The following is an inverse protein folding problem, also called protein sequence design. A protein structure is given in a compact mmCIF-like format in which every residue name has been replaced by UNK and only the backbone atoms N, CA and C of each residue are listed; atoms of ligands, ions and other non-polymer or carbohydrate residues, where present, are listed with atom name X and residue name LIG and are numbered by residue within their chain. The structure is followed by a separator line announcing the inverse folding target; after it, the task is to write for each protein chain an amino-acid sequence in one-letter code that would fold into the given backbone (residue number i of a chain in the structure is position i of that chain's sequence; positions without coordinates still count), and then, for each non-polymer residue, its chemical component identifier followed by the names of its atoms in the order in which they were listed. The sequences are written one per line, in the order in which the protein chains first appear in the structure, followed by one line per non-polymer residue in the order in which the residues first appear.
data_IF_382590064891
#
_entry.id   IF_382590064891
#
_cell.length_a   1.000
_cell.length_b   1.000
_cell.length_c   1.000
_cell.angle_alpha   90.00
_cell.angle_beta   90.00
_cell.angle_gamma   90.00
#
_symmetry.space_group_name_H-M   'P 1'
#
loop_
_entity.id
_entity.type
_entity.pdbx_description
1 polymer ?
#
# COMPACT_ATOMS: atom_id res chain seq x y z
N UNK A 1 -9.12 18.55 -15.24
CA UNK A 1 -10.67 19.24 -15.01
C UNK A 1 -10.15 20.13 -15.01
N UNK A 2 -10.27 21.33 -16.49
CA UNK A 2 -10.03 22.69 -16.20
C UNK A 2 -10.68 23.69 -15.34
N UNK A 3 -11.78 23.31 -14.49
CA UNK A 3 -12.51 23.94 -13.37
C UNK A 3 -12.23 23.94 -12.05
N UNK A 4 -11.53 23.24 -11.64
CA UNK A 4 -10.67 22.79 -10.56
C UNK A 4 -9.55 23.72 -10.21
N UNK A 5 -9.78 24.35 -9.09
CA UNK A 5 -8.84 25.06 -8.55
C UNK A 5 -7.66 24.42 -7.49
N UNK A 6 -6.41 24.37 -7.20
CA UNK A 6 -5.56 24.01 -6.68
C UNK A 6 -6.30 23.14 -4.82
N UNK A 7 -7.35 24.82 -4.29
CA UNK A 7 -7.84 24.35 -2.98
C UNK A 7 -9.33 23.34 -3.06
N UNK A 8 -9.32 22.93 -4.55
CA UNK A 8 -10.12 21.79 -4.85
C UNK A 8 -9.75 20.26 -4.50
N UNK A 9 -8.25 20.35 -4.76
CA UNK A 9 -8.16 19.55 -4.57
C UNK A 9 -7.14 18.59 -3.37
N UNK A 10 -6.92 20.23 -2.40
CA UNK A 10 -6.43 19.72 -1.01
C UNK A 10 -7.50 18.95 -0.18
N UNK A 11 -8.66 18.65 -1.17
CA UNK A 11 -9.48 18.05 -0.58
C UNK A 11 -9.47 15.89 -0.80
N UNK A 12 -8.98 15.77 -2.03
CA UNK A 12 -8.04 14.50 -2.33
C UNK A 12 -6.95 14.25 -1.54
N UNK A 13 -7.22 12.92 -0.22
CA UNK A 13 -6.19 12.74 0.49
C UNK A 13 -6.87 11.14 0.78
N UNK A 14 -5.58 10.67 1.40
CA UNK A 14 -5.13 9.07 2.01
C UNK A 14 -6.35 9.73 3.10
N UNK A 15 -6.97 8.50 3.60
CA UNK A 15 -7.85 8.81 5.37
C UNK A 15 -6.58 9.42 6.07
N UNK A 16 -5.38 8.60 5.89
CA UNK A 16 -4.54 8.50 7.10
C UNK A 16 -4.01 10.12 7.13
N UNK A 17 -4.12 10.94 6.02
CA UNK A 17 -3.88 12.08 5.53
C UNK A 17 -4.84 13.21 5.46
N UNK A 18 -5.67 12.34 5.82
CA UNK A 18 -6.95 13.57 6.12
C UNK A 18 -7.20 14.03 7.70
N UNK A 19 -6.85 12.19 8.77
CA UNK A 19 -7.13 12.40 9.75
C UNK A 19 -5.82 13.57 10.50
N UNK A 20 -4.72 12.99 9.92
CA UNK A 20 -3.33 13.86 10.51
C UNK A 20 -3.65 15.46 10.60
N UNK A 21 -4.37 15.82 10.37
CA UNK A 21 -4.52 17.24 10.17
C UNK A 21 -5.40 17.75 11.31
N UNK A 22 -5.99 16.90 12.07
CA UNK A 22 -6.29 17.35 13.74
C UNK A 22 -5.51 17.16 14.78
N UNK A 23 -4.46 16.33 14.78
CA UNK A 23 -3.24 15.91 15.43
C UNK A 23 -1.90 16.90 15.19
N UNK A 24 -1.21 17.29 16.22
CA UNK A 24 -0.33 18.42 16.43
C UNK A 24 1.24 17.61 16.96
N UNK A 25 0.89 16.45 17.13
CA UNK A 25 1.83 14.91 17.55
C UNK A 25 2.41 14.77 16.75
N UNK A 26 3.69 14.56 17.12
CA UNK A 26 4.48 13.75 16.33
C UNK A 26 4.21 12.18 15.56
N UNK A 27 4.49 11.74 14.23
CA UNK A 27 4.06 10.51 13.72
C UNK A 27 5.48 9.73 14.14
N UNK A 28 4.78 8.52 14.75
CA UNK A 28 6.11 7.65 14.50
C UNK A 28 6.11 7.02 13.56
N UNK A 29 6.83 7.74 12.53
CA UNK A 29 7.60 6.82 11.28
C UNK A 29 8.17 5.57 11.06
N UNK A 30 8.03 4.51 10.88
CA UNK A 30 8.35 3.08 10.82
C UNK A 30 9.62 3.38 10.64
N UNK A 31 10.10 3.96 9.16
CA UNK A 31 11.34 4.41 9.43
C UNK A 31 12.67 4.91 9.95
N UNK A 32 11.97 5.99 10.68
CA UNK A 32 12.92 7.02 11.42
C UNK A 32 12.57 6.49 12.99
N UNK A 33 11.82 5.91 13.30
CA UNK A 33 11.72 5.72 14.53
C UNK A 33 11.65 4.95 14.98
N UNK A 34 11.52 3.73 14.30
CA UNK A 34 12.02 2.22 14.55
C UNK A 34 13.26 2.04 14.71
N UNK A 35 13.97 2.63 14.65
CA UNK A 35 15.99 2.36 14.28
C UNK A 35 15.63 2.96 15.95
N UNK A 36 15.22 4.05 16.33
CA UNK A 36 15.59 4.56 18.20
C UNK A 36 14.89 3.85 18.88
N UNK A 37 13.69 3.35 18.25
CA UNK A 37 13.03 2.39 19.14
C UNK A 37 13.94 1.24 19.77
N UNK A 38 13.97 0.26 18.76
CA UNK A 38 15.07 -0.62 18.66
C UNK A 38 16.45 -0.38 19.57
N UNK A 39 17.07 0.53 19.25
CA UNK A 39 18.17 1.34 20.01
C UNK A 39 18.02 1.12 21.36
N UNK A 40 17.06 2.36 21.62
CA UNK A 40 16.36 2.81 23.10
C UNK A 40 16.45 1.70 24.15
N UNK A 41 15.30 0.80 23.23
CA UNK A 41 14.36 -0.21 24.46
C UNK A 41 14.98 -1.78 24.43
N UNK A 42 16.03 -2.12 23.58
CA UNK A 42 16.74 -2.96 23.30
C UNK A 42 16.01 -4.15 22.86
N UNK A 43 14.41 -4.15 22.34
CA UNK A 43 13.56 -5.47 23.21
C UNK A 43 13.17 -6.27 21.70
N UNK A 44 13.43 -5.04 20.51
CA UNK A 44 13.70 -5.85 19.22
C UNK A 44 14.97 -6.37 18.94
N UNK A 45 15.51 -7.49 18.45
CA UNK A 45 17.17 -8.61 17.83
C UNK A 45 17.25 -7.77 16.63
N UNK A 46 18.71 -8.04 16.59
CA UNK A 46 19.24 -7.89 15.20
C UNK A 46 18.47 -8.41 14.66
N UNK A 47 18.44 -9.72 14.95
CA UNK A 47 17.80 -10.99 13.75
C UNK A 47 16.74 -10.33 12.97
N UNK A 48 15.98 -9.35 13.77
CA UNK A 48 14.91 -8.67 13.17
C UNK A 48 14.92 -7.21 11.63
N UNK A 49 16.42 -7.01 11.57
CA UNK A 49 16.99 -6.09 10.92
C UNK A 49 16.91 -6.76 9.28
N UNK A 50 15.97 -5.99 8.64
CA UNK A 50 16.24 -6.58 7.15
C UNK A 50 16.84 -5.32 6.53
N UNK A 51 17.73 -5.99 5.55
CA UNK A 51 17.88 -4.66 4.35
C UNK A 51 17.08 -4.79 3.32
N UNK A 52 15.91 -3.52 3.60
CA UNK A 52 15.35 -2.98 2.34
C UNK A 52 16.26 -1.41 1.90
N UNK A 53 16.37 -2.21 0.65
CA UNK A 53 17.17 -1.11 -0.32
C UNK A 53 17.82 0.52 0.43
N UNK A 54 19.14 0.05 0.69
CA UNK A 54 19.92 1.10 1.25
C UNK A 54 19.47 1.18 3.18
N UNK A 55 18.45 1.26 3.21
CA UNK A 55 17.34 1.65 4.59
C UNK A 55 17.13 0.49 5.22
N UNK A 56 17.98 0.26 6.54
CA UNK A 56 17.45 -0.42 7.50
C UNK A 56 16.23 -0.33 7.66
N UNK A 57 15.36 -0.97 8.27
CA UNK A 57 13.99 -1.45 8.23
C UNK A 57 13.84 -2.00 9.47
N UNK A 58 13.37 -1.96 10.25
CA UNK A 58 12.80 -3.00 11.78
C UNK A 58 11.79 -3.56 11.17
N UNK A 59 11.43 -4.52 11.15
CA UNK A 59 9.69 -5.09 10.86
C UNK A 59 9.96 -6.11 12.34
N UNK A 60 9.36 -5.61 13.17
CA UNK A 60 8.79 -6.51 14.41
C UNK A 60 7.42 -7.15 14.03
N UNK A 61 7.53 -8.57 13.99
CA UNK A 61 6.25 -9.44 14.01
C UNK A 61 5.43 -9.34 15.05
N UNK A 62 5.92 -9.34 16.08
CA UNK A 62 4.75 -8.53 17.27
C UNK A 62 4.03 -7.35 17.42
N UNK A 63 4.84 -6.22 16.69
CA UNK A 63 4.28 -4.95 16.44
C UNK A 63 3.06 -5.45 15.40
N UNK A 64 3.73 -6.05 14.52
CA UNK A 64 2.59 -6.33 12.91
C UNK A 64 1.46 -6.99 13.76
N UNK A 65 1.59 -7.79 14.68
CA UNK A 65 0.57 -8.37 15.29
C UNK A 65 -0.51 -7.41 16.41
N UNK A 66 0.19 -6.56 16.68
CA UNK A 66 -0.39 -5.49 16.97
C UNK A 66 -1.53 -4.44 16.15
N UNK A 67 -0.47 -4.50 15.16
CA UNK A 67 -1.38 -3.36 14.70
C UNK A 67 -2.76 -3.80 13.61
N UNK A 68 -1.97 -5.17 13.23
CA UNK A 68 -3.12 -5.73 12.82
C UNK A 68 -4.38 -6.37 13.97
N UNK A 69 -4.23 -6.77 15.18
CA UNK A 69 -4.94 -6.15 16.22
C UNK A 69 -6.17 -5.30 15.97
N UNK A 70 -5.47 -4.21 16.16
CA UNK A 70 -6.23 -3.00 16.35
C UNK A 70 -6.93 -2.13 14.85
N UNK A 71 -6.37 -2.69 13.59
CA UNK A 71 -6.68 -2.46 12.00
C UNK A 71 -8.45 -3.47 12.36
N UNK A 72 -8.25 -4.51 12.66
CA UNK A 72 -9.27 -5.54 12.59
C UNK A 72 -10.41 -5.28 14.19
N UNK A 73 -10.56 -4.09 14.90
CA UNK A 73 -11.02 -4.41 15.95
C UNK A 73 -11.30 -5.69 16.79
N UNK A 74 -9.94 -5.99 17.41
CA UNK A 74 -9.88 -7.21 18.04
C UNK A 74 -8.49 -7.40 19.09
N UNK A 75 -8.49 -8.02 19.92
CA UNK A 75 -7.47 -8.30 20.81
C UNK A 75 -5.98 -8.66 20.31
N UNK A 76 -4.88 -8.17 20.72
CA UNK A 76 -3.70 -8.99 20.12
C UNK A 76 -4.01 -10.00 20.35
N UNK A 77 -4.25 -10.86 21.21
CA UNK A 77 -4.27 -12.53 21.92
C UNK A 77 -5.35 -13.31 21.07
N UNK A 78 -6.42 -12.76 20.62
CA UNK A 78 -7.15 -13.06 19.27
C UNK A 78 -6.56 -13.44 17.46
N UNK A 79 -6.10 -12.20 17.47
CA UNK A 79 -4.77 -12.62 16.44
C UNK A 79 -3.62 -13.62 16.40
N UNK A 80 -3.02 -13.27 17.21
CA UNK A 80 -1.99 -13.96 17.72
C UNK A 80 -2.32 -16.20 17.82
N UNK A 81 -3.69 -16.10 18.49
CA UNK A 81 -4.22 -17.29 18.32
C UNK A 81 -4.43 -17.70 16.64
N UNK A 82 -4.86 -16.68 16.36
CA UNK A 82 -5.05 -17.50 14.71
C UNK A 82 -3.91 -17.00 13.52
N UNK A 83 -3.02 -16.97 13.79
CA UNK A 83 -1.71 -16.99 13.17
C UNK A 83 -1.26 -18.70 12.89
N UNK A 84 -1.21 -18.60 11.93
CA UNK A 84 -0.43 -19.70 11.36
C UNK A 84 1.21 -20.00 12.10
N UNK A 85 1.99 -18.93 11.97
CA UNK A 85 3.17 -19.36 12.41
C UNK A 85 3.35 -17.94 13.71
N UNK A 86 4.06 -18.56 14.92
CA UNK A 86 4.09 -17.69 15.99
C UNK A 86 5.86 -17.75 16.24
N UNK A 87 6.41 -16.55 15.89
CA UNK A 87 7.85 -15.86 16.00
C UNK A 87 7.85 -15.67 17.32
N UNK A 88 7.12 -15.02 18.34
CA UNK A 88 7.18 -14.60 19.45
C UNK A 88 6.36 -15.78 20.71
N UNK A 89 6.66 -15.78 21.77
CA UNK A 89 5.70 -16.16 22.49
C UNK A 89 4.46 -15.34 22.57
N UNK A 90 3.65 -15.42 23.65
CA UNK A 90 2.56 -14.80 23.80
C UNK A 90 2.73 -13.11 24.43
N UNK A 91 3.75 -13.82 25.33
CA UNK A 91 4.00 -13.02 26.71
C UNK A 91 5.45 -12.07 26.01
N UNK A 92 5.98 -12.70 25.15
CA UNK A 92 6.93 -11.63 24.17
C UNK A 92 6.42 -10.85 24.15
N UNK A 93 5.31 -10.87 22.96
CA UNK A 93 4.39 -10.72 22.65
C UNK A 93 3.61 -9.04 23.26
N UNK A 94 3.28 -9.68 24.41
CA UNK A 94 2.48 -8.88 25.07
C UNK A 94 3.52 -7.46 25.62
N UNK A 95 4.52 -8.32 26.12
CA UNK A 95 5.89 -7.08 26.65
C UNK A 95 6.33 -5.91 25.79
N UNK A 96 6.37 -6.58 24.34
CA UNK A 96 6.83 -5.77 23.75
C UNK A 96 5.59 -4.49 22.93
N UNK A 97 4.74 -4.53 22.86
CA UNK A 97 3.35 -3.99 23.34
C UNK A 97 3.34 -2.60 24.18
N UNK A 98 3.78 -3.85 25.22
CA UNK A 98 3.87 -2.20 26.52
C UNK A 98 5.06 -1.61 26.76
N UNK A 99 6.21 -2.29 25.87
CA UNK A 99 7.35 -1.13 26.08
C UNK A 99 7.08 -0.40 24.34
N UNK A 100 6.63 -0.63 23.56
CA UNK A 100 5.99 0.36 22.26
C UNK A 100 5.18 1.41 22.53
N UNK A 101 4.07 1.38 23.67
CA UNK A 101 3.12 1.99 23.78
C UNK A 101 4.01 2.90 25.28
N UNK A 102 4.95 2.30 26.37
CA UNK A 102 5.46 3.11 27.11
C UNK A 102 6.52 4.46 25.97
N UNK A 103 7.19 3.92 25.04
CA UNK A 103 8.39 4.92 24.40
C UNK A 103 7.38 5.72 23.83
N UNK A 104 6.22 5.37 23.02
CA UNK A 104 5.60 6.51 22.37
C UNK A 104 4.89 7.49 23.16
N UNK A 105 4.98 7.19 24.69
CA UNK A 105 4.56 7.99 25.45
C UNK A 105 5.63 9.21 26.18
N UNK A 106 6.97 8.68 26.43
CA UNK A 106 7.95 9.06 26.88
C UNK A 106 9.09 9.45 26.05
N UNK A 107 9.05 8.97 24.66
CA UNK A 107 10.37 8.94 24.06
C UNK A 107 11.13 10.37 23.67
N UNK A 108 10.77 11.38 23.56
CA UNK A 108 10.46 11.98 23.00
C UNK A 108 10.09 13.52 23.79
N UNK A 109 10.61 14.89 23.66
CA UNK A 109 10.26 16.31 24.08
C UNK A 109 8.33 16.35 23.72
N UNK A 110 7.94 15.41 22.68
CA UNK A 110 6.49 15.42 22.60
C UNK A 110 6.02 13.68 22.55
N UNK A 111 4.62 13.71 22.66
CA UNK A 111 4.35 12.34 22.46
C UNK A 111 4.18 12.18 21.24
N UNK A 112 4.58 10.96 21.08
CA UNK A 112 4.64 10.15 19.22
C UNK A 112 2.86 9.40 19.24
N UNK A 113 2.31 9.50 18.03
CA UNK A 113 0.64 8.76 17.47
C UNK A 113 1.68 8.35 16.35
N UNK A 114 0.97 6.68 15.96
CA UNK A 114 1.43 6.12 15.18
C UNK A 114 0.23 6.50 14.00
N UNK A 115 -0.01 5.23 12.72
CA UNK A 115 -0.70 5.74 12.03
C UNK A 115 -2.20 4.90 12.60
N UNK A 116 -2.24 4.01 13.54
CA UNK A 116 -2.88 3.23 14.28
C UNK A 116 -4.25 3.97 15.04
N UNK A 117 -3.28 5.20 16.44
CA UNK A 117 -3.52 5.94 17.09
C UNK A 117 -4.12 7.33 16.52
N UNK A 118 -4.54 7.55 15.46
CA UNK A 118 -4.35 8.93 14.16
C UNK A 118 -5.81 8.22 14.12
N UNK A 119 -5.97 7.38 13.96
CA UNK A 119 -7.64 6.45 12.93
C UNK A 119 -8.30 6.70 14.47
N UNK A 120 -8.00 5.50 15.49
CA UNK A 120 -8.70 5.59 16.77
C UNK A 120 -9.17 6.69 17.37
N UNK A 121 -8.05 7.92 17.71
CA UNK A 121 -8.21 9.05 18.02
C UNK A 121 -8.85 9.97 17.64
N UNK A 122 -9.04 10.05 15.81
CA UNK A 122 -10.13 10.65 15.05
C UNK A 122 -11.42 10.17 15.30
N UNK A 123 -11.74 8.73 15.85
CA UNK A 123 -13.15 8.00 15.86
C UNK A 123 -12.76 8.58 17.29
N UNK A 124 -12.27 8.79 18.28
CA UNK A 124 -12.48 9.64 19.56
C UNK A 124 -13.06 10.97 19.54
N UNK A 125 -12.09 11.62 19.39
CA UNK A 125 -11.83 13.03 19.13
C UNK A 125 -12.64 14.30 18.22
N UNK A 126 -12.48 13.72 17.36
CA UNK A 126 -12.33 14.63 15.64
C UNK A 126 -14.28 14.78 15.66
N UNK A 127 -14.84 15.72 15.64
CA UNK A 127 -16.33 15.82 14.77
C UNK A 127 -16.14 16.75 13.65
N UNK A 128 -16.60 15.71 13.03
CA UNK A 128 -16.35 16.22 11.65
C UNK A 128 -17.41 17.33 11.09
N UNK A 129 -17.01 17.92 10.15
CA UNK A 129 -18.28 19.14 9.41
C UNK A 129 -19.29 18.71 8.87
N UNK A 130 -20.28 18.78 8.61
CA UNK A 130 -21.47 18.32 7.31
C UNK A 130 -20.83 18.50 5.95
N UNK A 131 -20.90 17.53 5.06
CA UNK A 131 -20.18 17.45 3.87
C UNK A 131 -21.67 17.41 3.48
N UNK A 132 -21.66 17.71 2.10
CA UNK A 132 -22.56 17.41 0.97
C UNK A 132 -22.21 16.13 0.36
N UNK A 133 -20.97 15.85 -0.24
CA UNK A 133 -20.52 14.65 -0.74
C UNK A 133 -19.26 13.99 -0.36
N UNK A 134 -19.01 12.93 -0.21
CA UNK A 134 -18.23 12.36 0.45
C UNK A 134 -18.33 10.85 -0.58
N UNK A 135 -16.51 10.60 -0.85
CA UNK A 135 -16.41 9.72 -2.07
C UNK A 135 -15.34 8.99 -1.48
N UNK A 136 -15.63 7.62 -1.57
CA UNK A 136 -14.09 7.10 -1.12
C UNK A 136 -14.02 5.58 -2.28
N UNK A 137 -12.53 6.28 -2.79
CA UNK A 137 -12.16 5.03 -3.68
C UNK A 137 -10.84 3.98 -2.62
N UNK A 138 -11.28 2.81 -3.82
CA UNK A 138 -10.26 1.87 -3.05
C UNK A 138 -10.99 0.99 -2.04
N UNK A 139 -12.26 1.15 -1.80
CA UNK A 139 -13.19 0.82 -0.68
C UNK A 139 -12.79 -0.41 -0.09
N UNK A 140 -12.40 -1.00 -1.04
CA UNK A 140 -12.20 -2.82 -0.79
C UNK A 140 -11.01 -2.85 -0.05
N UNK A 141 -9.92 -1.84 0.22
CA UNK A 141 -9.27 -2.23 0.70
C UNK A 141 -8.80 -1.62 2.23
N UNK A 142 -9.81 -1.12 2.64
CA UNK A 142 -10.16 -0.67 3.97
C UNK A 142 -10.28 -1.44 5.62
N UNK A 143 -9.37 -1.22 5.98
CA UNK A 143 -9.93 -2.53 7.20
C UNK A 143 -10.87 -1.57 8.47
N UNK A 144 -11.85 -2.65 9.20
CA UNK A 144 -12.31 -2.16 9.72
C UNK A 144 -12.39 -0.68 10.86
N UNK A 145 -11.54 -0.80 10.95
CA UNK A 145 -10.94 0.47 11.97
C UNK A 145 -11.06 1.79 11.02
N UNK A 146 -10.89 1.73 9.78
CA UNK A 146 -10.85 2.74 8.93
C UNK A 146 -12.40 2.85 8.82
N UNK A 147 -12.95 1.83 8.40
CA UNK A 147 -14.77 1.86 8.08
C UNK A 147 -15.20 2.32 9.17
N UNK A 148 -14.99 2.34 10.94
CA UNK A 148 -15.43 3.17 11.55
C UNK A 148 -14.94 4.81 11.13
N UNK A 149 -14.33 5.29 10.97
CA UNK A 149 -14.20 6.38 10.97
C UNK A 149 -14.79 6.88 9.46
N UNK A 150 -14.65 6.09 8.46
CA UNK A 150 -15.89 6.20 7.37
C UNK A 150 -17.33 6.34 7.61
N UNK A 151 -17.64 5.93 8.56
CA UNK A 151 -18.86 5.80 9.03
C UNK A 151 -19.26 6.91 9.81
N UNK A 152 -18.05 7.67 10.72
CA UNK A 152 -18.22 8.44 11.50
C UNK A 152 -18.43 9.53 10.44
N UNK A 153 -17.84 9.68 9.62
CA UNK A 153 -17.66 10.94 8.22
C UNK A 153 -19.08 10.68 7.48
N UNK A 154 -19.57 9.57 7.24
CA UNK A 154 -20.71 9.69 6.42
C UNK A 154 -21.63 9.57 7.19
N UNK A 155 -21.91 9.33 8.28
CA UNK A 155 -22.91 10.05 9.11
C UNK A 155 -23.37 11.86 9.25
N UNK A 156 -22.42 12.32 8.68
CA UNK A 156 -22.41 13.68 8.22
C UNK A 156 -22.21 14.28 6.66
N UNK A 157 -22.70 12.89 6.13
CA UNK A 157 -22.49 13.27 4.98
C UNK A 157 -24.06 13.19 3.86
N UNK A 158 -24.31 14.03 2.96
CA UNK A 158 -25.69 14.19 2.13
C UNK A 158 -25.76 13.35 1.03
N UNK A 159 -24.58 12.65 0.69
CA UNK A 159 -24.34 11.86 -0.31
C UNK A 159 -23.06 11.17 -0.17
N UNK A 160 -22.90 9.86 -0.50
CA UNK A 160 -22.02 9.22 -0.03
C UNK A 160 -22.00 8.26 -1.71
N UNK A 161 -20.75 8.19 -2.07
CA UNK A 161 -19.96 7.25 -3.16
C UNK A 161 -18.77 6.14 -2.87
N UNK A 162 -19.21 5.40 -2.96
CA UNK A 162 -18.29 4.10 -3.02
C UNK A 162 -17.87 3.37 -4.23
N UNK A 163 -16.13 3.66 -4.50
CA UNK A 163 -15.48 2.70 -5.41
C UNK A 163 -15.00 1.67 -4.86
N UNK A 164 -14.66 1.18 -5.75
CA UNK A 164 -13.47 -0.40 -5.65
C UNK A 164 -14.09 -2.03 -6.06
N UNK A 165 -13.35 -2.55 -6.35
CA UNK A 165 -13.25 -3.58 -6.49
C UNK A 165 -12.32 -4.64 -5.75
N UNK A 166 -13.77 -5.78 -4.96
CA UNK A 166 -13.38 -6.95 -4.19
C UNK A 166 -12.34 -8.06 -5.00
N UNK A 167 -12.05 -8.30 -5.91
CA UNK A 167 -11.44 -9.00 -6.60
C UNK A 167 -9.98 -8.88 -6.39
N UNK A 168 -9.61 -7.04 -6.60
CA UNK A 168 -8.59 -6.60 -6.03
C UNK A 168 -8.17 -6.10 -4.26
N UNK A 169 -8.72 -6.81 -3.64
CA UNK A 169 -8.31 -6.60 -2.58
C UNK A 169 -6.72 -7.42 -2.12
N UNK A 170 -5.66 -6.78 -1.77
CA UNK A 170 -5.16 -7.44 -1.35
C UNK A 170 -4.24 -6.99 -0.13
N UNK A 171 -5.06 -6.32 0.87
CA UNK A 171 -4.76 -5.79 2.22
C UNK A 171 -5.24 -6.73 3.16
N UNK A 172 -6.05 -7.63 2.99
CA UNK A 172 -6.40 -8.48 4.09
C UNK A 172 -5.88 -9.53 5.01
N UNK A 173 -4.28 -9.24 4.30
CA UNK A 173 -3.13 -9.55 5.23
C UNK A 173 -2.68 -8.81 6.74
N UNK A 174 -3.35 -6.95 6.26
CA UNK A 174 -3.11 -6.11 7.19
C UNK A 174 -4.49 -5.82 8.15
N UNK A 175 -5.58 -6.92 7.68
CA UNK A 175 -7.10 -6.73 8.27
C UNK A 175 -7.90 -6.40 7.28
N UNK A 176 -7.74 -5.81 6.32
CA UNK A 176 -8.44 -5.53 5.19
C UNK A 176 -9.99 -6.02 5.14
N UNK A 177 -11.22 -6.20 4.90
CA UNK A 177 -12.66 -7.12 4.37
C UNK A 177 -13.62 -6.51 3.52
N UNK A 178 -13.18 -6.65 2.20
CA UNK A 178 -14.32 -6.14 1.10
C UNK A 178 -15.36 -6.30 1.39
N UNK A 179 -16.02 -7.01 2.66
CA UNK A 179 -17.11 -7.47 2.86
C UNK A 179 -17.83 -6.32 3.62
N UNK A 180 -17.11 -5.15 3.80
CA UNK A 180 -18.12 -3.68 4.43
C UNK A 180 -18.13 -2.78 2.83
N UNK A 181 -17.35 -3.15 2.32
CA UNK A 181 -17.84 -2.35 1.02
C UNK A 181 -18.90 -2.87 0.17
N UNK A 182 -18.79 -4.50 0.12
CA UNK A 182 -19.49 -5.14 -0.61
C UNK A 182 -21.18 -5.48 -0.18
N UNK A 183 -20.78 -6.01 1.42
CA UNK A 183 -22.36 -6.22 2.04
C UNK A 183 -22.88 -5.11 3.01
N UNK A 184 -21.82 -4.10 4.33
CA UNK A 184 -22.37 -4.04 5.23
C UNK A 184 -22.85 -2.53 4.88
N UNK A 185 -22.30 -1.84 4.19
CA UNK A 185 -22.42 -0.29 3.72
C UNK A 185 -23.93 -0.15 2.81
N UNK A 186 -24.80 0.48 3.32
CA UNK A 186 -25.79 0.43 2.36
C UNK A 186 -25.88 1.22 1.52
N UNK A 187 -26.92 0.67 0.05
CA UNK A 187 -26.83 1.70 -1.00
C UNK A 187 -27.30 1.37 -2.03
N UNK A 188 -27.27 1.53 -3.21
CA UNK A 188 -27.62 1.55 -4.27
C UNK A 188 -26.30 0.79 -4.87
N UNK A 189 -25.96 -0.25 -5.58
CA UNK A 189 -25.04 -0.79 -6.27
C UNK A 189 -25.10 -0.59 -7.50
N UNK A 190 -24.11 0.01 -8.20
CA UNK A 190 -23.84 0.11 -9.75
C UNK A 190 -22.85 -0.94 -10.11
N UNK A 191 -22.62 -1.27 -11.52
CA UNK A 191 -21.49 -2.15 -11.72
C UNK A 191 -21.38 -1.75 -12.86
N UNK A 192 -19.59 -1.33 -13.37
CA UNK A 192 -18.89 -0.71 -14.75
C UNK A 192 -18.90 -1.19 -15.23
N UNK A 193 -19.81 -2.20 -16.38
CA UNK A 193 -19.22 -3.49 -17.17
C UNK A 193 -18.44 -3.25 -18.12
N UNK A 194 -17.71 -2.02 -18.45
CA UNK A 194 -16.79 -1.55 -19.73
C UNK A 194 -15.14 -1.18 -19.00
N UNK A 195 -14.73 -2.07 -19.31
CA UNK A 195 -13.41 -1.90 -19.09
C UNK A 195 -12.91 -1.25 -20.45
N UNK A 196 -11.76 0.24 -19.81
CA UNK A 196 -11.64 0.83 -20.98
C UNK A 196 -10.00 1.13 -20.81
N UNK A 197 -9.24 0.35 -20.15
CA UNK A 197 -7.61 0.15 -19.84
C UNK A 197 -7.26 -0.96 -20.67
N UNK A 198 -8.01 -1.71 -21.08
CA UNK A 198 -7.20 -2.73 -22.12
C UNK A 198 -7.96 -3.77 -22.56
N UNK A 199 -7.29 -3.96 -23.97
CA UNK A 199 -8.21 -5.00 -24.70
C UNK A 199 -8.66 -6.50 -25.01
N UNK A 200 -9.33 -7.12 -25.56
CA UNK A 200 -9.82 -8.19 -25.58
C UNK A 200 -8.69 -9.91 -25.07
N UNK A 201 -7.61 -9.65 -25.49
CA UNK A 201 -6.43 -10.39 -24.52
C UNK A 201 -6.36 -10.50 -23.25
N UNK A 202 -6.38 -9.09 -23.13
CA UNK A 202 -6.04 -8.88 -21.52
C UNK A 202 -7.06 -9.53 -20.44
N UNK A 203 -8.11 -8.76 -21.24
CA UNK A 203 -9.58 -9.20 -20.53
C UNK A 203 -9.59 -10.53 -20.50
N UNK A 204 -9.89 -11.47 -21.39
CA UNK A 204 -9.57 -13.15 -21.67
C UNK A 204 -8.78 -13.07 -20.44
N UNK A 205 -7.38 -12.85 -20.46
CA UNK A 205 -6.70 -13.27 -19.21
C UNK A 205 -7.01 -13.25 -18.38
N UNK A 206 -7.29 -11.58 -17.80
CA UNK A 206 -8.04 -11.33 -16.63
C UNK A 206 -8.69 -12.19 -15.53
N UNK A 207 -9.77 -12.55 -16.48
CA UNK A 207 -11.07 -13.39 -16.74
C UNK A 207 -10.92 -14.87 -15.84
N UNK A 208 -9.73 -15.32 -16.84
CA UNK A 208 -8.97 -16.61 -16.19
C UNK A 208 -8.61 -16.55 -14.89
N UNK A 209 -7.64 -15.57 -14.32
CA UNK A 209 -7.09 -15.52 -13.01
C UNK A 209 -8.21 -15.21 -12.24
N UNK A 210 -9.38 -14.36 -12.25
CA UNK A 210 -10.30 -14.32 -11.10
C UNK A 210 -11.37 -15.28 -11.06
N UNK A 211 -11.63 -16.39 -11.99
CA UNK A 211 -12.49 -17.75 -11.97
C UNK A 211 -11.68 -18.54 -10.92
N UNK A 212 -10.61 -17.90 -10.22
CA UNK A 212 -9.69 -18.95 -9.19
C UNK A 212 -9.87 -18.10 -8.21
N UNK A 213 -10.39 -17.12 -8.19
CA UNK A 213 -10.93 -15.89 -6.71
C UNK A 213 -12.08 -16.82 -6.48
N UNK A 214 -11.93 -17.06 -4.65
CA UNK A 214 -12.58 -17.59 -4.05
C UNK A 214 -13.83 -16.65 -3.37
N UNK A 215 -15.38 -17.05 -3.27
CA UNK A 215 -15.83 -15.87 -3.23
C UNK A 215 -15.98 -14.76 -4.25
N UNK A 216 -15.13 -14.23 -5.17
CA UNK A 216 -15.71 -13.44 -6.31
C UNK A 216 -16.68 -13.17 -6.63
N UNK A 217 -17.51 -12.38 -6.92
CA UNK A 217 -18.84 -12.00 -7.22
C UNK A 217 -19.13 -12.60 -8.92
N UNK A 218 -19.63 -13.00 -9.27
CA UNK A 218 -20.07 -13.02 -11.17
C UNK A 218 -20.01 -11.45 -11.24
N UNK A 219 -19.18 -11.23 -12.50
CA UNK A 219 -18.75 -9.70 -12.92
C UNK A 219 -18.70 -10.06 -14.45
N UNK A 220 -19.71 -9.73 -14.94
CA UNK A 220 -19.86 -9.76 -16.72
C UNK A 220 -19.45 -8.30 -16.82
N UNK A 221 -18.09 -8.22 -17.24
CA UNK A 221 -17.38 -6.88 -18.32
C UNK A 221 -17.27 -6.99 -19.41
N UNK A 222 -17.53 -6.19 -20.10
CA UNK A 222 -17.04 -5.83 -21.66
C UNK A 222 -15.52 -5.49 -21.59
N UNK A 223 -14.94 -5.54 -22.86
CA UNK A 223 -13.94 -3.97 -23.18
C UNK A 223 -14.13 -3.46 -24.25
N UNK A 224 -13.74 -2.04 -23.91
CA UNK A 224 -13.92 -1.34 -25.25
C UNK A 224 -12.36 -1.78 -26.08
N UNK A 225 -12.85 -1.75 -27.46
CA UNK A 225 -11.89 -1.94 -28.70
C UNK A 225 -10.24 -1.59 -28.28
N UNK A 226 -9.48 -2.12 -27.88
CA UNK A 226 -8.01 -1.64 -27.49
C UNK A 226 -7.98 -3.03 -28.22
N UNK A 227 -6.21 -2.82 -29.07
CA UNK A 227 -5.80 -3.99 -29.27
C UNK A 227 -4.49 -4.87 -27.92
N UNK A 228 -4.19 -5.59 -28.18
CA UNK A 228 -3.16 -6.25 -26.84
C UNK A 228 -3.02 -7.64 -27.12
N UNK A 229 -1.88 -7.99 -26.29
CA UNK A 229 -1.65 -9.48 -26.56
C UNK A 229 -1.00 -9.97 -25.31
N UNK A 230 -1.09 -11.23 -25.23
CA UNK A 230 -0.38 -11.99 -23.38
C UNK A 230 0.47 -13.01 -24.18
N UNK A 231 1.69 -12.57 -23.46
CA UNK A 231 2.69 -13.70 -23.95
C UNK A 231 3.11 -14.04 -22.56
N UNK A 232 3.53 -15.73 -22.61
CA UNK A 232 4.05 -16.20 -21.28
C UNK A 232 5.75 -16.19 -21.76
N UNK A 233 6.09 -15.88 -21.00
CA UNK A 233 7.98 -16.05 -21.05
C UNK A 233 8.60 -17.09 -19.69
N UNK A 234 9.18 -18.12 -20.28
CA UNK A 234 10.05 -19.16 -18.98
C UNK A 234 11.27 -18.53 -18.71
N UNK A 235 11.64 -17.44 -19.21
CA UNK A 235 13.00 -17.15 -18.84
C UNK A 235 12.60 -15.13 -18.81
N UNK A 236 13.56 -14.54 -17.82
CA UNK A 236 13.38 -12.88 -18.23
C UNK A 236 14.26 -12.69 -19.35
N UNK A 237 15.02 -13.25 -19.84
CA UNK A 237 15.88 -13.02 -20.83
C UNK A 237 15.37 -12.95 -22.35
N UNK A 238 14.30 -14.00 -22.43
CA UNK A 238 13.61 -14.20 -23.21
C UNK A 238 12.32 -12.87 -23.54
N UNK A 239 12.16 -11.97 -22.81
CA UNK A 239 11.80 -10.97 -23.09
C UNK A 239 12.08 -9.84 -24.21
N UNK A 240 11.59 -9.30 -25.33
CA UNK A 240 12.41 -8.56 -26.19
C UNK A 240 12.24 -7.21 -24.99
N UNK A 241 12.99 -6.41 -24.39
CA UNK A 241 13.34 -5.15 -24.37
C UNK A 241 13.60 -4.56 -25.37
N UNK A 242 14.04 -4.96 -26.49
CA UNK A 242 14.70 -3.83 -27.70
C UNK A 242 13.89 -2.97 -27.87
N UNK A 243 12.89 -2.62 -27.65
CA UNK A 243 11.99 -1.58 -27.98
C UNK A 243 12.28 -0.37 -27.23
N UNK A 244 13.36 0.31 -27.67
CA UNK A 244 13.51 1.24 -26.82
C UNK A 244 12.59 2.51 -26.35
N UNK A 245 11.69 2.55 -27.77
CA UNK A 245 10.61 3.61 -27.87
C UNK A 245 9.50 3.25 -26.72
N UNK A 246 9.52 2.11 -26.39
CA UNK A 246 8.28 1.84 -25.05
C UNK A 246 8.79 2.00 -23.49
N UNK A 247 7.96 2.11 -22.59
CA UNK A 247 7.50 2.10 -21.73
C UNK A 247 7.25 0.85 -21.17
N UNK A 248 8.21 -0.07 -20.16
CA UNK A 248 7.61 -0.99 -19.77
C UNK A 248 7.73 -0.96 -18.45
N UNK A 249 6.67 -1.85 -17.62
CA UNK A 249 6.15 -1.70 -16.16
C UNK A 249 6.72 -3.33 -15.81
N UNK A 250 7.35 -3.58 -14.84
CA UNK A 250 7.72 -4.82 -14.43
C UNK A 250 7.24 -5.03 -13.23
N UNK A 251 6.47 -5.98 -12.88
CA UNK A 251 5.76 -5.94 -11.32
C UNK A 251 6.42 -7.60 -10.75
N UNK A 252 6.51 -7.09 -9.50
CA UNK A 252 6.83 -8.01 -8.71
C UNK A 252 5.39 -8.17 -7.60
N UNK A 253 4.94 -9.53 -7.06
CA UNK A 253 4.11 -9.56 -6.18
C UNK A 253 4.49 -9.54 -4.76
N UNK A 254 5.72 -9.47 -4.24
CA UNK A 254 6.55 -9.73 -3.26
C UNK A 254 8.04 -8.92 -3.64
N UNK A 255 8.41 -7.94 -2.33
CA UNK A 255 9.46 -7.32 -2.20
C UNK A 255 10.91 -8.03 -2.73
N UNK A 256 10.93 -9.19 -2.59
CA UNK A 256 11.86 -10.27 -2.70
C UNK A 256 12.00 -10.59 -4.39
N UNK A 257 10.91 -10.66 -5.05
CA UNK A 257 10.99 -11.15 -6.21
C UNK A 257 11.26 -9.36 -7.42
N UNK A 258 10.42 -8.17 -6.63
CA UNK A 258 11.06 -6.59 -7.26
C UNK A 258 12.65 -6.77 -7.08
N UNK A 259 13.40 -7.02 -6.00
CA UNK A 259 15.03 -6.94 -5.95
C UNK A 259 15.45 -7.92 -6.70
N UNK A 260 15.11 -9.17 -7.38
CA UNK A 260 14.93 -10.54 -7.93
C UNK A 260 15.22 -9.41 -9.41
N UNK A 261 14.17 -9.34 -9.98
CA UNK A 261 13.83 -8.40 -11.34
C UNK A 261 14.70 -7.01 -11.02
N UNK A 262 15.26 -6.48 -10.38
CA UNK A 262 16.03 -5.27 -10.76
C UNK A 262 17.29 -5.75 -11.05
N UNK A 263 17.91 -7.21 -10.62
CA UNK A 263 19.24 -7.59 -10.61
C UNK A 263 19.05 -7.99 -11.86
N UNK A 264 18.08 -8.68 -12.07
CA UNK A 264 18.06 -9.33 -13.60
C UNK A 264 17.85 -8.17 -14.86
N UNK A 265 17.74 -7.04 -14.38
CA UNK A 265 17.33 -5.85 -15.51
C UNK A 265 18.83 -5.36 -15.21
N UNK A 266 19.20 -4.86 -14.03
CA UNK A 266 21.01 -4.45 -14.25
C UNK A 266 21.60 -5.11 -15.09
N UNK A 267 21.69 -6.84 -14.94
CA UNK A 267 22.48 -7.73 -15.28
C UNK A 267 21.99 -7.63 -17.25
N UNK A 268 21.25 -7.56 -17.35
CA UNK A 268 20.51 -6.99 -18.79
C UNK A 268 21.01 -5.79 -19.24
N UNK A 269 21.59 -4.88 -19.01
CA UNK A 269 21.97 -3.82 -19.27
C UNK A 269 20.85 -2.88 -19.67
N UNK A 270 19.51 -2.64 -19.20
CA UNK A 270 17.96 -2.00 -19.14
C UNK A 270 18.24 -1.24 -17.50
N UNK A 271 17.93 0.66 -18.09
CA UNK A 271 18.02 1.67 -17.32
C UNK A 271 16.23 1.17 -16.99
N UNK A 272 16.24 1.46 -15.73
CA UNK A 272 15.05 1.46 -15.12
C UNK A 272 14.83 2.21 -13.91
N UNK A 273 13.75 2.38 -13.29
CA UNK A 273 13.16 3.60 -11.93
C UNK A 273 12.60 2.39 -11.36
N UNK A 274 12.37 2.41 -9.89
CA UNK A 274 11.46 2.23 -9.07
C UNK A 274 10.54 3.03 -8.87
N UNK A 275 9.29 2.53 -8.15
CA UNK A 275 8.71 3.64 -6.94
C UNK A 275 9.33 4.47 -5.87
N UNK A 276 10.50 3.99 -5.53
CA UNK A 276 11.27 4.88 -4.96
C UNK A 276 12.15 5.55 -5.57
N UNK A 277 11.68 5.83 -6.57
CA UNK A 277 13.13 7.03 -7.30
C UNK A 277 14.24 6.11 -7.19
N UNK A 278 14.81 5.00 -6.84
CA UNK A 278 15.70 4.24 -6.92
C UNK A 278 16.14 4.13 -8.57
N UNK A 279 17.39 4.21 -9.19
CA UNK A 279 17.54 4.20 -10.48
C UNK A 279 18.56 3.26 -10.39
N UNK A 280 18.88 2.73 -11.57
CA UNK A 280 20.05 1.33 -11.48
C UNK A 280 21.36 1.87 -11.73
N UNK A 281 21.22 3.49 -12.28
CA UNK A 281 22.88 4.58 -12.20
C UNK A 281 22.09 5.60 -11.33
N UNK A 282 23.54 6.19 -10.77
CA UNK A 282 22.91 7.56 -10.45
C UNK A 282 23.57 8.39 -11.82
N UNK A 283 22.97 9.94 -11.54
CA UNK A 283 22.88 10.91 -12.32
C UNK A 283 24.09 11.19 -12.85
N UNK A 284 25.32 11.11 -12.29
CA UNK A 284 26.81 10.96 -12.87
C UNK A 284 26.93 10.21 -13.90
N UNK A 285 26.91 8.79 -13.37
CA UNK A 285 26.75 7.50 -14.34
C UNK A 285 26.04 7.86 -15.63
N UNK A 286 24.78 7.88 -15.38
CA UNK A 286 23.94 8.17 -16.35
C UNK A 286 24.38 9.46 -17.26
N UNK A 287 24.66 10.35 -17.09
CA UNK A 287 25.43 11.47 -17.71
C UNK A 287 26.51 11.18 -18.52
N UNK A 288 27.49 10.44 -17.70
CA UNK A 288 29.02 9.67 -18.52
C UNK A 288 28.43 9.12 -19.50
N UNK A 289 27.32 8.07 -19.29
CA UNK A 289 26.69 6.82 -20.37
C UNK A 289 26.62 8.03 -21.35
N UNK A 290 25.85 8.51 -21.26
CA UNK A 290 25.31 9.46 -22.51
C UNK A 290 26.54 10.22 -23.31
N UNK A 291 27.30 10.88 -22.60
CA UNK A 291 28.07 11.16 -22.96
C UNK A 291 29.41 10.35 -23.86
N UNK A 292 29.58 9.22 -23.30
CA UNK A 292 30.09 8.46 -23.89
C UNK A 292 29.71 7.58 -25.36
N UNK A 293 28.11 7.50 -25.61
CA UNK A 293 27.01 7.18 -26.48
C UNK A 293 27.28 8.10 -27.57
N UNK A 294 27.60 9.41 -26.95
CA UNK A 294 27.56 10.48 -28.48
C UNK A 294 28.77 10.75 -28.67
N UNK A 295 30.37 10.05 -28.01
CA UNK A 295 31.20 10.25 -28.56
C UNK A 295 31.63 9.10 -29.49
N UNK A 296 31.27 8.00 -28.87
CA UNK A 296 31.11 6.44 -29.61
C UNK A 296 30.21 6.76 -31.38
N UNK A 297 29.09 7.50 -31.31
CA UNK A 297 28.17 7.47 -32.81
C UNK A 297 28.55 8.77 -33.34
N UNK A 298 30.01 9.63 -32.67
CA UNK A 298 30.49 10.61 -33.45
C UNK A 298 29.72 11.90 -33.89
N UNK A 299 28.99 11.88 -32.11
CA UNK A 299 28.36 13.11 -32.37
C UNK A 299 29.62 13.96 -30.92
N UNK A 300 30.24 14.92 -31.58
CA UNK A 300 30.66 15.71 -30.37
C UNK A 300 29.85 17.05 -29.63
#
# INVERSE_FOLDING_TARGET
FPQYTSEDFYRFKTLHKYCRRYFEEDIFDPKDCMVDFALQTKIIKQSDKRLADDNFTYQDWSLGIYSKSRNMLSTPQTIYKKESYQKDSLDILLKKIKVYEEYKKSGREKSLIDFDDMIERTIEEVNFPPLKILIIDEAQDCTPLQWSVIYKIANNAERIYLAGDDDQAIYEWNGADPKYFTHYFPGRKVRLRTTRRFGHSIHHFSQVIRRGILNSEEKDYTYFKKDGYVKHYLNFKEIPFNNLDETWYILGRINRTVNELRMLAKDSGLYFSDNKDIKCFDQNQWEAIKSWTRISNGKH
#
